data_IF_869209208181
#
_entry.id   IF_869209208181
#
_cell.length_a   1.000
_cell.length_b   1.000
_cell.length_c   1.000
_cell.angle_alpha   90.00
_cell.angle_beta   90.00
_cell.angle_gamma   90.00
#
_symmetry.space_group_name_H-M   'P 1'
#
loop_
_entity.id
_entity.type
_entity.pdbx_description
1 polymer ?
#
# COMPACT_ATOMS: atom_id res chain seq x y z
N UNK A 1 -23.42 -39.36 -8.20
CA UNK A 1 -23.41 -37.70 -7.68
C UNK A 1 -23.26 -37.76 -6.52
N UNK A 2 -22.25 -36.48 -5.78
CA UNK A 2 -22.21 -36.09 -4.98
C UNK A 2 -23.17 -35.28 -3.98
N UNK A 3 -23.43 -35.71 -2.80
CA UNK A 3 -24.58 -34.99 -2.17
C UNK A 3 -24.19 -33.46 -1.78
N UNK A 4 -24.74 -32.51 -2.02
CA UNK A 4 -24.21 -31.40 -1.61
C UNK A 4 -23.76 -31.05 -0.61
N UNK A 5 -22.68 -30.03 0.44
CA UNK A 5 -22.32 -30.08 1.76
C UNK A 5 -23.76 -29.57 2.49
N UNK A 6 -23.83 -30.07 3.59
CA UNK A 6 -24.96 -29.71 4.42
C UNK A 6 -24.56 -28.31 5.30
N UNK A 7 -25.07 -26.92 5.59
CA UNK A 7 -24.69 -26.09 5.70
C UNK A 7 -23.87 -26.23 7.16
N UNK A 8 -23.25 -25.46 8.08
CA UNK A 8 -22.82 -25.66 9.08
C UNK A 8 -23.47 -24.95 9.77
N UNK A 9 -23.88 -25.01 11.14
CA UNK A 9 -24.61 -24.34 12.08
C UNK A 9 -23.96 -23.06 12.69
N UNK A 10 -24.40 -22.07 12.88
CA UNK A 10 -23.32 -20.83 13.23
C UNK A 10 -22.66 -21.06 14.60
N UNK A 11 -23.37 -22.01 15.60
CA UNK A 11 -22.60 -22.00 16.87
C UNK A 11 -21.65 -23.39 16.47
N UNK A 12 -20.99 -23.34 15.84
CA UNK A 12 -20.32 -24.25 15.25
C UNK A 12 -18.85 -23.64 14.64
N UNK A 13 -19.10 -22.44 14.31
CA UNK A 13 -18.22 -21.70 13.60
C UNK A 13 -16.94 -21.01 14.94
N UNK A 14 -15.66 -21.75 15.14
CA UNK A 14 -15.02 -20.82 16.49
C UNK A 14 -15.08 -19.35 15.91
N UNK A 15 -14.89 -18.38 17.01
CA UNK A 15 -15.43 -17.25 16.41
C UNK A 15 -13.92 -16.68 16.34
N UNK A 16 -12.06 -17.44 17.15
CA UNK A 16 -11.15 -17.24 16.82
C UNK A 16 -10.46 -17.31 15.32
N UNK A 17 -10.59 -18.69 15.00
CA UNK A 17 -10.87 -18.88 13.43
C UNK A 17 -11.12 -17.76 12.76
N UNK A 18 -12.18 -17.15 12.98
CA UNK A 18 -13.08 -16.40 11.91
C UNK A 18 -12.25 -14.98 12.02
N UNK A 19 -11.62 -14.33 13.38
CA UNK A 19 -11.00 -13.17 13.19
C UNK A 19 -9.58 -13.50 13.11
N UNK A 20 -9.03 -14.62 12.92
CA UNK A 20 -7.85 -14.31 12.24
C UNK A 20 -7.90 -14.49 10.85
N UNK A 21 -9.12 -15.45 10.81
CA UNK A 21 -8.67 -15.56 8.63
C UNK A 21 -9.05 -13.80 8.40
N UNK A 22 -9.79 -13.19 9.41
CA UNK A 22 -10.56 -11.60 8.25
C UNK A 22 -8.92 -11.28 8.81
N UNK A 23 -8.25 -11.46 9.61
CA UNK A 23 -6.99 -10.50 9.92
C UNK A 23 -5.87 -11.28 8.80
N UNK A 24 -6.05 -12.05 8.58
CA UNK A 24 -4.95 -12.81 7.68
C UNK A 24 -5.06 -12.29 6.28
N UNK A 25 -6.59 -11.90 5.77
CA UNK A 25 -6.95 -11.15 4.88
C UNK A 25 -6.38 -9.58 4.83
N UNK A 26 -6.63 -9.07 6.22
CA UNK A 26 -6.03 -8.02 6.05
C UNK A 26 -4.74 -7.57 5.79
N UNK A 27 -3.90 -8.51 6.37
CA UNK A 27 -2.31 -8.97 6.56
C UNK A 27 -1.66 -9.06 4.92
N UNK A 28 -2.31 -10.07 4.53
CA UNK A 28 -1.80 -10.02 3.34
C UNK A 28 -2.52 -8.91 2.29
N UNK A 29 -3.24 -8.05 2.69
CA UNK A 29 -3.81 -6.71 1.61
C UNK A 29 -2.86 -5.72 1.84
N UNK A 30 -2.45 -5.38 3.07
CA UNK A 30 -1.33 -4.48 3.09
C UNK A 30 0.42 -4.58 2.70
N UNK A 31 0.65 -6.38 2.86
CA UNK A 31 1.70 -6.87 2.33
C UNK A 31 1.60 -6.07 0.62
N UNK A 32 0.32 -6.39 0.05
CA UNK A 32 -0.03 -6.03 -1.05
C UNK A 32 0.21 -4.82 -1.52
N UNK A 33 -0.27 -3.94 -0.93
CA UNK A 33 0.05 -2.48 -0.51
C UNK A 33 1.32 -2.09 -1.02
N UNK A 34 2.00 -2.85 0.26
CA UNK A 34 3.61 -2.44 0.35
C UNK A 34 4.30 -2.48 -0.87
N UNK A 35 4.10 -3.83 -1.53
CA UNK A 35 4.93 -4.10 -2.79
C UNK A 35 4.23 -2.80 -4.26
N UNK A 36 2.75 -2.93 -3.90
CA UNK A 36 2.57 -1.47 -5.24
C UNK A 36 3.28 -0.60 -4.82
N UNK A 37 3.36 0.13 -3.27
CA UNK A 37 3.57 1.28 -3.40
C UNK A 37 5.29 1.89 -3.67
N UNK A 38 6.22 0.19 -3.57
CA UNK A 38 7.13 0.38 -3.99
C UNK A 38 7.60 -0.18 -5.49
N UNK A 39 6.62 -0.56 -6.23
CA UNK A 39 6.66 -0.30 -7.42
C UNK A 39 7.20 -2.30 -8.17
N UNK A 40 7.05 -2.72 -6.82
CA UNK A 40 7.64 -3.85 -7.39
C UNK A 40 6.54 -5.07 -8.34
N UNK A 41 7.28 -5.53 -9.38
CA UNK A 41 6.88 -6.19 -10.40
C UNK A 41 5.95 -7.34 -10.09
N UNK A 42 5.28 -7.72 -10.37
CA UNK A 42 4.20 -9.23 -10.00
C UNK A 42 5.19 -10.70 -10.09
N UNK A 43 6.04 -10.38 -11.02
CA UNK A 43 6.52 -11.30 -10.64
C UNK A 43 7.90 -12.06 -9.85
N UNK A 44 7.98 -10.43 -9.07
CA UNK A 44 9.70 -10.39 -8.05
C UNK A 44 9.37 -10.56 -7.00
N UNK A 45 10.09 -11.43 -6.26
CA UNK A 45 9.49 -12.11 -4.40
C UNK A 45 10.22 -10.53 -3.91
N UNK A 46 9.81 -10.80 -2.46
CA UNK A 46 10.27 -9.64 -2.17
C UNK A 46 10.14 -10.65 -0.29
N UNK A 47 11.19 -10.38 0.63
CA UNK A 47 11.12 -10.73 1.72
C UNK A 47 10.41 -10.36 2.76
N UNK A 48 9.77 -11.01 3.64
CA UNK A 48 8.88 -10.30 4.74
C UNK A 48 9.35 -10.75 6.08
N UNK A 49 8.64 -9.79 6.99
CA UNK A 49 8.74 -9.78 8.25
C UNK A 49 7.40 -9.51 9.05
N UNK A 50 6.63 -10.62 9.97
CA UNK A 50 5.64 -9.95 10.45
C UNK A 50 6.25 -9.57 12.14
N UNK A 51 5.82 -8.65 12.72
CA UNK A 51 6.17 -8.29 14.30
C UNK A 51 4.43 -8.66 14.41
N UNK A 52 3.76 -9.49 14.90
CA UNK A 52 2.59 -9.90 15.08
C UNK A 52 2.13 -9.12 16.41
N UNK A 53 0.74 -9.52 16.89
CA UNK A 53 0.39 -8.91 18.38
C UNK A 53 0.95 -9.18 19.55
N UNK A 54 1.08 -10.95 19.60
CA UNK A 54 1.38 -11.83 20.42
C UNK A 54 1.85 -12.97 20.09
N UNK A 55 1.73 -13.62 21.04
CA UNK A 55 2.89 -15.16 20.86
C UNK A 55 1.64 -16.48 20.08
N UNK A 56 0.38 -15.89 20.43
CA UNK A 56 -0.57 -16.68 19.73
C UNK A 56 -1.01 -16.39 18.06
N UNK A 57 -0.95 -15.41 17.80
CA UNK A 57 -1.10 -14.50 16.73
C UNK A 57 0.13 -15.35 15.61
N UNK A 58 1.40 -15.47 16.75
CA UNK A 58 2.63 -15.66 15.81
C UNK A 58 2.33 -17.35 15.42
N UNK A 59 1.83 -18.57 16.39
CA UNK A 59 1.26 -19.78 16.08
C UNK A 59 0.53 -19.91 15.38
N UNK A 60 -0.88 -19.18 14.97
CA UNK A 60 -1.84 -19.20 13.77
C UNK A 60 -0.82 -18.63 12.62
N UNK A 61 -0.12 -17.44 12.36
CA UNK A 61 0.57 -17.04 10.99
C UNK A 61 1.67 -18.22 10.81
N UNK A 62 2.37 -18.86 11.81
CA UNK A 62 3.00 -19.99 11.65
C UNK A 62 2.45 -21.17 10.83
N UNK A 63 1.36 -21.87 11.29
CA UNK A 63 0.78 -22.70 10.49
C UNK A 63 0.04 -22.62 9.43
N UNK A 64 0.03 -21.00 8.96
CA UNK A 64 -0.39 -20.61 7.70
C UNK A 64 1.04 -20.06 6.62
N UNK A 65 1.73 -20.13 7.27
CA UNK A 65 2.95 -19.50 6.83
C UNK A 65 3.14 -19.69 4.85
N UNK A 66 2.87 -20.78 4.32
CA UNK A 66 2.74 -21.61 2.91
C UNK A 66 1.84 -20.51 2.63
N UNK A 67 1.02 -20.35 2.69
CA UNK A 67 -0.42 -20.02 2.42
C UNK A 67 -0.34 -18.05 1.99
N UNK A 68 0.18 -17.41 3.45
CA UNK A 68 0.63 -16.20 3.27
C UNK A 68 1.63 -15.94 2.89
N UNK A 69 2.70 -16.33 2.33
CA UNK A 69 3.78 -16.44 1.56
C UNK A 69 3.50 -16.54 0.20
N UNK A 70 2.51 -17.28 -0.19
CA UNK A 70 2.04 -17.87 -1.68
C UNK A 70 1.14 -16.72 -1.95
N UNK A 71 0.45 -16.33 -1.44
CA UNK A 71 -0.75 -15.11 -1.53
C UNK A 71 0.35 -13.76 -1.41
N UNK A 72 1.61 -13.38 -0.63
CA UNK A 72 2.56 -12.01 -0.50
C UNK A 72 3.26 -12.46 -2.29
N UNK A 73 3.75 -13.44 -2.14
CA UNK A 73 4.65 -14.03 -3.08
C UNK A 73 6.19 -13.54 -2.91
N UNK A 74 5.83 -14.04 -1.22
CA UNK A 74 7.60 -13.92 -0.39
C UNK A 74 8.39 -14.86 -0.73
N UNK A 75 9.51 -14.35 -1.03
CA UNK A 75 10.92 -15.43 -1.44
C UNK A 75 10.97 -16.00 0.91
N UNK A 76 10.55 -15.21 1.38
CA UNK A 76 10.76 -15.34 2.92
C UNK A 76 9.81 -14.55 3.84
N UNK A 77 9.40 -15.23 4.68
CA UNK A 77 8.62 -15.40 6.19
C UNK A 77 8.95 -15.05 6.88
N UNK A 78 9.43 -14.14 7.93
CA UNK A 78 10.09 -13.84 8.91
C UNK A 78 8.95 -14.11 10.10
N UNK A 79 8.31 -14.36 11.75
CA UNK A 79 6.94 -14.01 12.15
C UNK A 79 7.69 -13.86 13.81
N UNK A 80 7.63 -12.85 14.07
CA UNK A 80 8.05 -13.04 15.64
C UNK A 80 6.88 -11.62 16.58
N UNK A 81 6.74 -11.88 17.87
CA UNK A 81 5.96 -10.92 18.63
C UNK A 81 6.72 -9.97 18.83
N UNK A 82 8.07 -9.83 18.88
CA UNK A 82 8.97 -8.72 19.34
C UNK A 82 10.26 -8.98 18.17
N UNK A 83 9.92 -7.53 17.25
CA UNK A 83 10.69 -7.57 16.04
C UNK A 83 11.41 -6.46 15.72
N UNK A 84 12.25 -6.20 15.58
CA UNK A 84 12.88 -4.79 15.03
C UNK A 84 13.87 -4.93 13.68
N UNK A 85 13.02 -4.30 13.22
CA UNK A 85 13.55 -4.06 11.67
C UNK A 85 15.05 -3.76 11.34
N UNK A 86 15.62 -4.78 10.55
CA UNK A 86 17.02 -4.35 10.18
C UNK A 86 17.00 -3.63 8.71
N UNK A 87 17.90 -2.45 8.24
CA UNK A 87 18.24 -1.56 7.14
C UNK A 87 16.75 -1.18 6.33
N UNK A 88 15.97 -1.35 5.60
CA UNK A 88 15.64 -0.44 4.67
C UNK A 88 14.21 -1.15 4.65
N UNK A 89 13.39 -1.65 5.60
CA UNK A 89 12.16 -2.07 5.45
C UNK A 89 10.95 -1.44 5.81
N UNK A 90 10.36 -0.96 5.05
CA UNK A 90 9.31 -0.53 4.63
C UNK A 90 7.94 -1.21 5.59
N UNK A 91 7.39 -0.72 6.03
CA UNK A 91 5.69 -1.25 6.96
C UNK A 91 4.78 -0.91 6.90
N UNK A 92 3.76 -1.66 6.88
CA UNK A 92 1.96 -0.86 7.38
C UNK A 92 1.55 -1.87 8.08
N UNK A 93 0.40 -1.48 8.89
CA UNK A 93 -0.36 -2.09 9.82
C UNK A 93 -1.52 -2.90 9.56
N UNK A 94 -1.72 -3.71 10.31
CA UNK A 94 -3.06 -4.80 9.63
C UNK A 94 -3.42 -5.44 11.41
N UNK A 95 -4.35 -6.00 11.29
CA UNK A 95 -4.72 -6.24 12.38
C UNK A 95 -4.07 -7.82 13.41
N UNK A 96 -3.37 -8.78 12.65
CA UNK A 96 -2.84 -9.34 12.78
C UNK A 96 -1.24 -9.15 13.55
N UNK A 97 -0.90 -7.75 13.40
CA UNK A 97 0.66 -6.93 13.49
C UNK A 97 0.82 -6.40 12.31
N UNK A 98 2.27 -5.62 12.23
CA UNK A 98 2.96 -4.72 11.56
C UNK A 98 3.96 -5.49 10.87
N UNK A 99 3.46 -5.33 9.75
CA UNK A 99 4.08 -6.36 8.01
C UNK A 99 5.51 -5.27 7.82
N UNK A 100 6.38 -5.97 7.64
CA UNK A 100 7.83 -5.23 7.39
C UNK A 100 7.97 -5.92 5.83
N UNK A 101 8.47 -5.08 4.95
CA UNK A 101 9.05 -5.88 3.59
C UNK A 101 10.16 -5.11 3.02
N UNK A 102 11.28 -6.18 3.03
CA UNK A 102 12.66 -5.84 2.55
C UNK A 102 12.89 -5.39 1.14
N UNK A 103 13.50 -4.16 0.45
CA UNK A 103 13.12 -3.94 -0.45
C UNK A 103 14.34 -4.26 -1.05
N UNK A 104 15.67 -3.86 0.14
CA UNK A 104 17.07 -4.56 0.06
C UNK A 104 17.24 -5.42 -1.80
N UNK A 105 17.83 -4.44 -2.81
CA UNK A 105 18.61 -5.51 -3.30
C UNK A 105 17.43 -5.48 -4.51
N UNK A 106 15.93 -5.24 -4.69
CA UNK A 106 15.48 -5.36 -4.81
C UNK A 106 14.53 -3.94 -5.82
N UNK A 107 14.86 -2.68 -5.60
CA UNK A 107 14.80 -1.71 -6.38
C UNK A 107 15.45 -0.71 -5.86
N UNK A 108 16.35 -0.05 -7.35
CA UNK A 108 17.54 0.88 -7.51
C UNK A 108 16.56 2.12 -6.89
N UNK A 109 16.81 2.60 -5.28
CA UNK A 109 16.15 3.23 -4.99
C UNK A 109 16.51 5.07 -5.59
N UNK A 110 17.61 4.84 -6.46
CA UNK A 110 17.82 6.38 -6.75
C UNK A 110 17.53 6.35 -7.90
N UNK A 111 16.98 5.61 -9.25
CA UNK A 111 16.95 5.51 -10.31
C UNK A 111 14.89 5.86 -9.69
N UNK A 112 14.39 5.32 -8.83
CA UNK A 112 12.96 5.34 -8.72
C UNK A 112 12.66 6.45 -8.03
N UNK A 113 13.71 7.14 -7.82
CA UNK A 113 14.07 8.49 -6.82
C UNK A 113 13.69 9.46 -8.36
N UNK A 114 14.30 9.43 -8.43
CA UNK A 114 14.76 10.00 -10.05
C UNK A 114 13.64 10.55 -11.09
N UNK A 115 12.83 9.15 -10.72
CA UNK A 115 11.10 8.79 -12.04
C UNK A 115 10.43 9.60 -11.30
N UNK A 116 10.31 9.93 -9.87
CA UNK A 116 9.12 10.28 -8.96
C UNK A 116 9.20 11.29 -8.90
N UNK A 117 10.75 12.68 -9.25
CA UNK A 117 11.03 13.87 -8.94
C UNK A 117 10.21 14.22 -10.02
N UNK A 118 10.86 13.65 -11.85
CA UNK A 118 10.14 13.95 -12.74
C UNK A 118 8.59 14.07 -12.91
N UNK A 119 8.26 13.06 -12.74
CA UNK A 119 6.81 13.32 -12.19
C UNK A 119 6.26 14.26 -11.45
N UNK A 120 6.81 14.63 -10.56
CA UNK A 120 6.11 15.81 -9.87
C UNK A 120 6.61 17.05 -10.32
N UNK A 121 7.80 17.37 -10.88
CA UNK A 121 7.91 18.56 -11.84
C UNK A 121 7.10 18.54 -12.67
N UNK A 122 6.29 17.60 -13.77
CA UNK A 122 5.51 17.37 -14.67
C UNK A 122 3.89 18.06 -13.43
N UNK A 123 3.56 17.64 -12.56
CA UNK A 123 2.46 17.78 -12.20
C UNK A 123 2.61 19.15 -11.57
N UNK A 124 3.61 19.60 -11.09
CA UNK A 124 3.64 21.16 -10.27
C UNK A 124 3.59 22.19 -12.23
N UNK A 125 3.97 22.07 -12.73
CA UNK A 125 4.10 22.38 -14.57
C UNK A 125 2.74 22.79 -14.34
N UNK A 126 2.00 21.57 -14.47
CA UNK A 126 0.35 21.74 -15.03
C UNK A 126 -0.37 22.37 -14.10
N UNK A 127 -0.30 22.11 -12.63
CA UNK A 127 -0.86 22.77 -11.41
C UNK A 127 -0.64 24.66 -11.58
N UNK A 128 0.58 24.59 -11.90
CA UNK A 128 1.22 26.30 -12.22
C UNK A 128 0.40 27.14 -13.37
N UNK A 129 -0.13 25.90 -14.20
CA UNK A 129 -0.64 26.62 -15.53
C UNK A 129 -2.26 26.68 -15.20
N UNK A 130 -3.03 25.54 -14.24
CA UNK A 130 -4.32 25.92 -13.98
C UNK A 130 -4.26 26.81 -13.00
N UNK A 131 -3.75 27.15 -12.05
CA UNK A 131 -3.64 28.37 -11.06
C UNK A 131 -3.55 29.63 -11.65
N UNK A 132 -2.69 29.49 -12.78
CA UNK A 132 -2.71 30.74 -13.13
C UNK A 132 -3.65 31.13 -14.32
N UNK A 133 -4.37 30.35 -14.57
CA UNK A 133 -5.65 30.43 -15.50
C UNK A 133 -6.73 30.74 -14.46
N UNK A 134 -7.03 30.46 -13.27
CA UNK A 134 -7.99 30.47 -12.46
C UNK A 134 -7.89 31.64 -11.64
N UNK A 135 -6.34 32.73 -11.50
CA UNK A 135 -5.71 33.48 -11.24
C UNK A 135 -6.43 34.99 -12.39
N UNK A 136 -6.38 34.53 -13.44
CA UNK A 136 -6.76 35.53 -14.52
C UNK A 136 -8.36 35.88 -14.26
N UNK A 137 -8.63 37.05 -13.83
CA UNK A 137 -9.71 37.46 -14.14
C UNK A 137 -10.78 37.59 -15.63
N UNK A 138 -10.12 37.92 -16.27
CA UNK A 138 -10.68 38.38 -17.43
C UNK A 138 -10.96 36.50 -17.68
N UNK A 139 -10.30 35.75 -17.47
CA UNK A 139 -10.92 33.76 -17.65
C UNK A 139 -11.96 33.76 -17.13
N UNK A 140 -12.02 33.91 -15.91
CA UNK A 140 -12.95 33.60 -14.40
C UNK A 140 -14.15 34.38 -14.97
N UNK A 141 -14.34 35.38 -15.27
CA UNK A 141 -15.29 36.30 -15.18
C UNK A 141 -15.95 36.71 -17.43
N UNK A 142 -15.06 35.70 -17.81
CA UNK A 142 -15.61 35.56 -19.23
C UNK A 142 -16.24 34.06 -19.37
N UNK A 143 -15.67 33.14 -19.08
CA UNK A 143 -15.76 31.73 -19.69
C UNK A 143 -17.04 30.90 -18.47
N UNK A 144 -17.88 30.19 -19.09
CA UNK A 144 -18.87 29.66 -18.59
C UNK A 144 -18.29 29.04 -17.74
N UNK A 145 -19.53 28.89 -16.56
CA UNK A 145 -19.27 28.31 -15.32
C UNK A 145 -18.48 27.20 -15.00
N UNK A 146 -19.33 26.47 -16.21
CA UNK A 146 -18.97 25.09 -16.15
C UNK A 146 -17.47 24.56 -16.25
N UNK A 147 -16.67 25.69 -17.24
CA UNK A 147 -15.60 25.35 -17.57
C UNK A 147 -14.57 25.87 -16.23
N UNK A 148 -14.80 26.86 -15.66
CA UNK A 148 -14.19 27.57 -14.72
C UNK A 148 -14.16 25.88 -13.71
N UNK A 149 -15.31 25.56 -13.58
CA UNK A 149 -15.69 24.64 -12.50
C UNK A 149 -14.52 23.17 -12.86
N UNK A 150 -14.50 22.88 -13.98
CA UNK A 150 -13.62 21.80 -14.57
C UNK A 150 -11.82 22.04 -13.89
N UNK A 151 -11.64 23.48 -14.34
CA UNK A 151 -10.49 23.84 -13.59
C UNK A 151 -10.14 23.71 -12.04
N UNK A 152 -11.38 23.92 -11.63
CA UNK A 152 -10.95 24.01 -9.97
C UNK A 152 -10.60 22.72 -9.65
N UNK A 153 -11.71 21.60 -10.40
CA UNK A 153 -11.58 20.35 -10.04
C UNK A 153 -10.57 19.55 -10.19
N UNK A 154 -10.00 19.87 -11.38
CA UNK A 154 -8.44 19.66 -11.92
C UNK A 154 -7.21 20.31 -11.28
N UNK A 155 -7.42 21.37 -10.50
CA UNK A 155 -6.79 21.76 -9.58
C UNK A 155 -6.39 21.26 -8.12
N UNK A 156 -7.48 20.81 -7.65
CA UNK A 156 -7.42 19.54 -6.79
C UNK A 156 -6.75 18.39 -7.22
N UNK A 157 -6.97 17.35 -8.06
CA UNK A 157 -6.66 16.43 -8.50
C UNK A 157 -5.11 16.50 -8.69
N UNK A 158 -4.83 17.40 -8.98
CA UNK A 158 -3.44 17.91 -9.07
C UNK A 158 -2.78 18.28 -7.74
N UNK A 159 -3.36 18.87 -7.09
CA UNK A 159 -2.85 18.76 -5.37
C UNK A 159 -2.79 17.50 -4.59
N UNK A 160 -3.66 16.61 -5.19
CA UNK A 160 -3.66 14.93 -4.91
C UNK A 160 -3.05 14.44 -4.96
N UNK A 161 -2.53 14.49 -6.61
CA UNK A 161 -1.06 13.36 -6.73
C UNK A 161 0.14 14.24 -6.22
N UNK A 162 0.18 15.62 -6.71
CA UNK A 162 1.59 15.53 -5.84
C UNK A 162 1.71 15.35 -4.23
N UNK A 163 0.75 15.87 -3.23
CA UNK A 163 0.87 15.14 -2.05
C UNK A 163 1.35 13.79 -2.16
N UNK A 164 0.65 12.90 -2.51
CA UNK A 164 0.90 11.50 -3.25
C UNK A 164 2.18 11.25 -3.15
N UNK A 165 3.15 12.21 -4.22
CA UNK A 165 4.30 11.75 -4.58
C UNK A 165 5.15 12.40 -4.02
N UNK A 166 4.68 13.51 -2.91
CA UNK A 166 6.17 13.68 -2.15
C UNK A 166 5.81 12.94 -0.97
N UNK A 167 4.98 12.38 -0.85
CA UNK A 167 5.02 11.27 0.59
C UNK A 167 6.08 9.86 -0.10
N UNK A 168 5.86 9.98 -1.22
CA UNK A 168 6.52 8.49 -1.49
C UNK A 168 8.10 8.69 -1.59
N UNK A 169 7.92 10.10 -2.05
CA UNK A 169 9.67 10.75 -1.93
C UNK A 169 10.12 10.44 -0.49
N UNK A 170 9.27 10.62 0.15
CA UNK A 170 9.62 11.00 1.75
C UNK A 170 9.78 9.59 2.59
N UNK A 171 8.72 8.24 2.12
CA UNK A 171 8.96 7.23 2.01
C UNK A 171 10.34 6.66 1.55
N UNK A 172 10.57 7.01 0.35
CA UNK A 172 12.13 6.56 -0.25
C UNK A 172 13.64 7.03 0.39
N UNK A 173 13.34 8.04 0.50
CA UNK A 173 14.41 8.44 1.61
C UNK A 173 14.30 8.45 3.31
N UNK A 174 13.52 8.04 3.40
CA UNK A 174 13.73 6.92 4.82
C UNK A 174 14.09 5.47 4.69
N UNK A 175 14.96 5.24 3.56
CA UNK A 175 15.47 3.79 3.10
C UNK A 175 16.43 4.42 2.75
#
# INVERSE_FOLDING_TARGET
>A
KAAWPKPMLVDQIDSNIVQYVEGKHDLIRVGRILRSDYGLAIKQTACFAIRANDQETVQYIDSDTASIMAALKAEALDVHDEYEPTGAMPSGISKLGTVYMSIEGLIDVETELKKIQGELELIEGHLKGVQAKLANSNFVDRAPKEVVAVQEAKEIELKEKREKLEQNIAMFKKV
#
